data_IF_345816542387
#
_entry.id   IF_345816542387
#
_cell.length_a   1.000
_cell.length_b   1.000
_cell.length_c   1.000
_cell.angle_alpha   90.00
_cell.angle_beta   90.00
_cell.angle_gamma   90.00
#
_symmetry.space_group_name_H-M   'P 1'
#
loop_
_entity.id
_entity.type
_entity.pdbx_description
1 polymer ?
#
# COMPACT_ATOMS: atom_id res chain seq x y z
N UNK A 1 -5.42 7.58 3.07
CA UNK A 1 -4.17 6.79 3.36
C UNK A 1 -4.43 6.16 1.83
N UNK A 2 -3.02 6.20 1.75
CA UNK A 2 -2.97 5.62 0.37
C UNK A 2 -2.28 3.92 0.78
N UNK A 3 -3.32 2.79 -0.21
CA UNK A 3 -3.27 1.61 -0.16
C UNK A 3 -2.87 1.16 -1.86
N UNK A 4 -3.09 0.10 -1.79
CA UNK A 4 -2.86 -0.63 -3.11
C UNK A 4 -3.82 0.38 -4.32
N UNK A 5 -3.10 0.96 -5.54
CA UNK A 5 -4.15 1.69 -6.37
C UNK A 5 -3.27 1.18 -8.05
N UNK A 6 -3.09 -0.39 -7.78
CA UNK A 6 -2.88 -0.95 -8.97
C UNK A 6 -3.63 -1.27 -9.62
N UNK A 7 -4.49 -0.35 -11.01
CA UNK A 7 -5.34 -0.67 -11.77
C UNK A 7 -5.91 -2.24 -11.88
N UNK A 8 -7.17 -2.68 -11.59
CA UNK A 8 -7.16 -4.01 -11.47
C UNK A 8 -9.31 -4.17 -11.52
N UNK A 9 -9.30 -4.97 -12.26
CA UNK A 9 -10.92 -5.23 -12.70
C UNK A 9 -11.76 -5.85 -11.84
N UNK A 10 -11.43 -6.75 -10.60
CA UNK A 10 -11.73 -7.31 -9.51
C UNK A 10 -11.18 -6.78 -8.17
N UNK A 11 -10.13 -7.45 -7.87
CA UNK A 11 -10.09 -7.06 -6.55
C UNK A 11 -8.60 -7.00 -6.84
N UNK A 12 -7.28 -6.62 -6.15
CA UNK A 12 -6.08 -6.66 -6.17
C UNK A 12 -5.86 -7.78 -6.62
N UNK A 13 -4.66 -8.30 -7.31
CA UNK A 13 -4.40 -9.46 -7.96
C UNK A 13 -3.52 -10.44 -7.23
N UNK A 14 -3.05 -10.11 -5.84
CA UNK A 14 -1.61 -9.94 -5.02
C UNK A 14 -3.11 -10.56 -3.70
N UNK A 15 -4.25 -10.24 -3.57
CA UNK A 15 -5.39 -10.73 -2.20
C UNK A 15 -5.73 -11.88 -2.12
N UNK A 16 -5.17 -12.57 -1.14
CA UNK A 16 -5.26 -13.67 -0.54
C UNK A 16 -4.36 -14.53 -0.59
N UNK A 17 -2.97 -14.37 -1.40
CA UNK A 17 -1.70 -14.66 -1.69
C UNK A 17 -0.65 -14.55 -0.08
N UNK A 18 -1.24 -15.14 0.52
CA UNK A 18 -0.38 -15.53 1.80
C UNK A 18 0.50 -16.58 1.78
N UNK A 19 1.69 -16.22 1.03
CA UNK A 19 2.71 -17.14 1.49
C UNK A 19 3.31 -17.22 2.48
N UNK A 20 3.83 -16.24 3.09
CA UNK A 20 4.94 -16.25 4.51
C UNK A 20 4.10 -15.37 5.13
N UNK A 21 2.80 -15.25 5.43
CA UNK A 21 2.12 -14.90 6.30
C UNK A 21 2.49 -12.65 6.16
N UNK A 22 2.83 -12.31 4.72
CA UNK A 22 3.00 -11.09 4.59
C UNK A 22 2.43 -10.96 3.17
N UNK A 23 1.66 -9.98 2.61
CA UNK A 23 1.28 -9.77 1.67
C UNK A 23 2.33 -8.83 1.13
N UNK A 24 3.48 -8.59 1.54
CA UNK A 24 4.21 -7.02 1.26
C UNK A 24 3.54 -6.08 1.68
N UNK A 25 4.63 -4.69 1.74
CA UNK A 25 3.75 -3.96 1.97
C UNK A 25 3.61 -2.66 0.57
N UNK A 26 2.51 -3.15 0.35
CA UNK A 26 1.90 -2.26 -1.26
C UNK A 26 1.01 -1.03 -0.56
N UNK A 27 1.44 0.07 0.57
CA UNK A 27 0.57 1.18 0.86
C UNK A 27 1.43 1.43 1.94
N UNK A 28 1.06 3.17 2.37
CA UNK A 28 1.18 3.13 3.67
C UNK A 28 -0.10 2.40 4.54
N UNK A 29 0.58 1.50 5.50
CA UNK A 29 -0.68 1.11 6.01
C UNK A 29 -0.65 1.98 7.68
N UNK A 30 -2.11 2.54 7.43
CA UNK A 30 -2.26 3.50 8.71
C UNK A 30 -1.30 3.86 9.77
N UNK A 31 0.00 3.96 9.77
CA UNK A 31 0.72 4.02 10.82
C UNK A 31 -0.13 4.44 12.16
N UNK A 32 -0.90 5.45 12.06
CA UNK A 32 -1.43 5.91 13.23
C UNK A 32 -2.88 5.21 13.73
N UNK A 33 -3.09 3.69 13.01
CA UNK A 33 -4.10 2.89 13.30
C UNK A 33 -5.55 4.07 13.11
N UNK A 34 -6.60 3.19 13.85
CA UNK A 34 -8.00 4.03 13.88
C UNK A 34 -8.40 4.17 15.07
N UNK A 35 -7.81 4.85 16.71
CA UNK A 35 -8.15 4.39 17.52
C UNK A 35 -7.26 5.63 18.23
N UNK A 36 -7.83 6.23 18.63
CA UNK A 36 -7.47 7.78 19.53
C UNK A 36 -6.32 8.41 18.17
N UNK A 37 -6.61 8.95 17.31
CA UNK A 37 -6.35 9.21 15.95
C UNK A 37 -6.53 10.99 15.58
N UNK A 38 -5.76 11.68 16.07
CA UNK A 38 -6.16 12.98 14.92
C UNK A 38 -5.72 13.03 13.48
N UNK A 39 -6.93 13.16 12.57
CA UNK A 39 -6.31 13.14 11.22
C UNK A 39 -6.88 14.37 10.58
N UNK A 40 -6.35 15.44 9.64
CA UNK A 40 -6.40 16.46 9.05
C UNK A 40 -6.38 16.39 7.76
N UNK A 41 -7.39 16.34 7.12
CA UNK A 41 -7.33 15.89 5.58
C UNK A 41 -8.08 17.57 4.73
N UNK A 42 -7.18 17.99 4.27
CA UNK A 42 -7.11 19.49 3.05
C UNK A 42 -7.37 19.02 1.65
N UNK A 43 -8.18 19.34 0.89
CA UNK A 43 -7.81 19.69 -0.41
C UNK A 43 -7.85 21.14 -0.87
N UNK A 44 -7.08 21.53 -2.18
CA UNK A 44 -6.85 22.59 -2.39
C UNK A 44 -6.18 21.84 -4.09
N UNK A 45 -7.15 22.73 -4.94
CA UNK A 45 -6.68 23.19 -6.37
C UNK A 45 -6.14 21.64 -6.75
N UNK A 46 -7.03 20.58 -6.70
CA UNK A 46 -7.01 19.11 -7.06
C UNK A 46 -6.14 18.58 -6.39
N UNK A 47 -5.41 18.92 -5.19
CA UNK A 47 -4.88 18.02 -4.59
C UNK A 47 -5.17 17.74 -3.25
N UNK A 48 -4.67 16.74 -2.71
CA UNK A 48 -5.49 16.43 -1.34
C UNK A 48 -4.39 15.77 -0.33
N UNK A 49 -4.15 16.60 0.48
CA UNK A 49 -3.24 16.59 1.66
C UNK A 49 -3.80 16.19 2.86
N UNK A 50 -3.96 14.50 3.44
CA UNK A 50 -4.33 13.87 4.48
C UNK A 50 -2.78 13.80 5.66
N UNK A 51 -3.22 14.20 7.00
CA UNK A 51 -2.01 13.88 8.10
C UNK A 51 -2.77 13.32 8.93
N UNK A 52 -1.91 12.09 9.61
CA UNK A 52 -2.61 11.68 10.83
C UNK A 52 -1.42 11.50 11.77
N UNK A 53 -2.18 11.63 13.44
CA UNK A 53 -0.96 11.53 14.33
C UNK A 53 -1.86 10.84 15.00
N UNK A 54 -1.31 9.76 15.66
CA UNK A 54 -1.57 8.89 16.96
C UNK A 54 -0.38 8.93 18.13
N UNK A 55 -0.92 9.60 19.53
CA UNK A 55 0.14 9.39 20.85
C UNK A 55 -0.01 8.17 21.34
N UNK A 56 1.10 7.87 21.39
CA UNK A 56 1.45 6.22 22.34
C UNK A 56 0.46 6.19 23.48
N UNK A 57 0.17 4.98 24.09
CA UNK A 57 -0.95 4.91 25.03
C UNK A 57 -0.56 3.96 26.08
N UNK A 58 0.60 3.16 25.66
CA UNK A 58 1.26 1.84 26.39
C UNK A 58 0.21 0.58 25.91
N UNK A 59 -1.08 0.50 25.50
CA UNK A 59 -1.52 -0.80 25.36
C UNK A 59 -1.10 -0.93 23.39
N UNK A 60 -1.36 -2.41 23.30
CA UNK A 60 -1.38 -2.72 22.22
C UNK A 60 -1.96 -2.48 21.07
N UNK A 61 -1.29 -2.38 19.68
CA UNK A 61 -1.57 -1.51 18.39
C UNK A 61 -1.58 -2.28 17.79
N UNK A 62 -2.60 -2.89 17.04
CA UNK A 62 -2.74 -3.94 16.37
C UNK A 62 -2.15 -3.38 14.57
N UNK A 63 -1.64 -2.35 14.57
CA UNK A 63 -1.90 -2.09 13.02
C UNK A 63 -0.78 -2.03 12.63
N UNK A 64 -0.85 -3.39 11.40
CA UNK A 64 0.15 -3.56 10.26
C UNK A 64 1.22 -3.95 10.56
N UNK A 65 1.68 -3.22 11.56
CA UNK A 65 3.79 -3.18 11.96
C UNK A 65 3.04 -4.32 13.37
N UNK A 66 4.07 -5.61 13.51
CA UNK A 66 4.15 -6.13 14.81
C UNK A 66 3.84 -5.50 16.01
N UNK A 67 2.51 -5.83 16.81
CA UNK A 67 2.32 -6.10 18.16
C UNK A 67 2.85 -5.11 18.87
N UNK A 68 3.75 -3.70 18.72
CA UNK A 68 4.18 -3.37 19.60
C UNK A 68 3.25 -2.25 20.26
N UNK A 69 3.60 -2.21 21.68
CA UNK A 69 2.42 -1.80 22.74
C UNK A 69 2.43 -0.01 22.60
N UNK A 70 1.22 0.16 21.91
CA UNK A 70 0.70 1.68 21.72
C UNK A 70 1.60 2.82 21.97
N UNK A 71 2.38 2.56 20.75
CA UNK A 71 3.65 3.34 20.34
C UNK A 71 3.14 4.60 19.64
N UNK A 72 3.47 5.60 19.58
CA UNK A 72 3.01 7.21 19.11
C UNK A 72 3.50 6.19 17.02
N UNK A 73 2.56 7.40 16.36
CA UNK A 73 2.75 6.74 15.10
C UNK A 73 2.27 8.26 14.45
N UNK A 74 2.93 8.69 13.01
CA UNK A 74 2.30 9.61 12.34
C UNK A 74 2.68 9.27 10.80
N UNK A 75 2.11 9.24 10.04
CA UNK A 75 1.72 9.75 8.20
C UNK A 75 1.28 11.22 7.59
N UNK A 76 1.14 10.83 6.77
CA UNK A 76 0.87 11.74 5.83
C UNK A 76 1.03 11.68 4.29
N UNK A 77 0.08 11.83 3.77
CA UNK A 77 -0.08 11.47 2.28
C UNK A 77 -0.19 12.13 0.94
N UNK A 78 -0.13 12.72 0.07
CA UNK A 78 -0.42 13.70 -0.99
C UNK A 78 -0.94 12.83 -2.55
N UNK A 79 -2.78 12.74 -2.45
CA UNK A 79 -2.90 12.65 -3.87
C UNK A 79 -2.99 13.33 -4.93
N UNK A 80 -3.50 13.07 -5.88
CA UNK A 80 -3.78 14.37 -6.56
C UNK A 80 -4.28 13.68 -8.27
N UNK A 81 -4.99 14.63 -9.11
CA UNK A 81 -5.21 14.36 -10.68
C UNK A 81 -4.30 14.97 -11.60
N UNK A 82 -4.13 14.98 -12.62
CA UNK A 82 -3.28 15.22 -13.34
C UNK A 82 -4.27 16.67 -14.05
N UNK A 83 -5.37 17.07 -13.89
CA UNK A 83 -5.96 18.20 -13.92
C UNK A 83 -5.28 19.42 -13.90
N UNK A 84 -4.29 19.64 -13.03
CA UNK A 84 -3.63 20.60 -12.67
C UNK A 84 -2.56 21.09 -13.97
N UNK A 85 -2.10 20.03 -14.54
CA UNK A 85 -1.00 19.88 -15.05
C UNK A 85 -1.91 19.64 -16.80
N UNK A 86 -2.83 19.61 -16.67
CA UNK A 86 -3.46 19.87 -18.43
C UNK A 86 -3.28 18.23 -18.37
N UNK A 87 -3.12 17.17 -17.64
CA UNK A 87 -3.14 15.90 -18.09
C UNK A 87 -3.77 15.58 -17.82
N UNK A 88 -5.35 14.92 -18.54
CA UNK A 88 -6.39 14.25 -18.26
C UNK A 88 -6.18 12.72 -17.93
N UNK A 89 -6.78 12.02 -17.19
CA UNK A 89 -6.77 10.63 -16.82
C UNK A 89 -5.39 10.69 -15.91
N UNK A 90 -4.78 11.95 -15.81
CA UNK A 90 -3.65 10.91 -14.62
C UNK A 90 -4.02 11.34 -13.29
N UNK A 91 -3.49 10.05 -12.18
CA UNK A 91 -3.78 10.50 -10.87
C UNK A 91 -2.55 10.14 -10.77
N UNK A 92 -2.65 10.59 -9.33
CA UNK A 92 -0.71 10.11 -8.61
C UNK A 92 -1.03 10.10 -7.08
N UNK A 93 0.03 10.28 -6.45
CA UNK A 93 0.08 10.19 -4.84
C UNK A 93 1.71 9.58 -4.28
N UNK A 94 1.56 10.09 -3.25
CA UNK A 94 2.91 10.29 -2.37
C UNK A 94 2.90 9.97 -1.01
N UNK A 95 3.28 9.16 0.04
CA UNK A 95 2.83 9.65 1.08
C UNK A 95 4.23 8.63 1.86
N UNK A 96 4.32 9.20 3.51
CA UNK A 96 5.56 8.69 4.42
C UNK A 96 5.10 8.84 5.80
N UNK A 97 5.49 7.89 6.64
CA UNK A 97 4.65 7.59 8.05
C UNK A 97 5.90 6.84 8.92
N UNK A 98 5.85 7.03 10.32
CA UNK A 98 6.81 6.44 10.98
C UNK A 98 5.80 6.03 12.39
N UNK A 99 5.88 4.90 12.56
CA UNK A 99 5.62 3.94 13.91
C UNK A 99 6.39 3.75 14.69
N UNK A 100 6.60 4.14 16.05
CA UNK A 100 7.52 3.36 17.17
C UNK A 100 7.58 2.33 17.03
N UNK A 101 8.06 1.52 17.29
CA UNK A 101 8.26 -0.27 17.55
C UNK A 101 8.37 -0.45 19.22
N UNK A 102 8.10 -1.72 19.48
CA UNK A 102 7.79 -1.74 20.95
C UNK A 102 9.34 -2.22 21.17
N UNK A 103 9.78 -2.71 20.36
CA UNK A 103 11.14 -3.17 20.64
C UNK A 103 12.01 -1.63 21.25
N UNK A 104 11.92 -2.27 23.04
CA UNK A 104 12.78 -1.31 23.45
C UNK A 104 13.91 -2.00 23.93
N UNK A 105 14.95 -1.00 22.81
CA UNK A 105 16.66 -1.58 23.00
C UNK A 105 17.01 -0.92 24.13
N UNK A 106 16.92 -2.03 25.16
CA UNK A 106 17.49 -1.39 26.68
C UNK A 106 18.98 -0.74 26.90
N UNK A 107 19.68 -1.16 25.83
CA UNK A 107 21.38 -0.43 25.60
C UNK A 107 21.19 0.63 25.14
N UNK A 108 20.57 1.07 23.92
CA UNK A 108 20.59 2.38 23.30
C UNK A 108 19.72 2.98 23.90
N UNK A 109 18.49 3.09 24.92
CA UNK A 109 17.84 4.21 25.54
C UNK A 109 16.37 4.40 24.61
N UNK A 110 16.55 4.31 22.64
CA UNK A 110 15.89 5.11 21.99
C UNK A 110 14.58 3.95 21.72
N UNK A 111 13.37 4.55 21.79
CA UNK A 111 12.50 3.86 20.62
C UNK A 111 13.17 3.59 19.28
N UNK A 112 12.96 2.19 18.75
CA UNK A 112 13.21 2.02 17.35
C UNK A 112 12.02 2.36 16.60
N UNK A 113 11.99 2.93 15.71
CA UNK A 113 10.76 3.46 14.63
C UNK A 113 10.88 2.61 13.35
N UNK A 114 9.74 2.23 12.95
CA UNK A 114 9.27 1.67 11.54
C UNK A 114 8.84 2.75 11.21
N UNK A 115 9.73 2.63 9.78
CA UNK A 115 9.17 3.96 8.45
C UNK A 115 8.59 3.11 7.34
N UNK A 116 7.73 3.66 6.86
CA UNK A 116 6.92 3.33 5.66
C UNK A 116 6.60 4.61 4.63
N UNK A 117 6.74 4.10 3.11
CA UNK A 117 6.48 5.20 2.09
C UNK A 117 6.08 4.54 1.35
N UNK A 118 5.15 4.96 0.11
CA UNK A 118 4.83 5.01 -0.91
C UNK A 118 4.33 5.99 -1.90
N UNK A 119 4.27 5.29 -2.98
CA UNK A 119 3.99 6.38 -4.24
C UNK A 119 3.49 5.44 -5.20
N UNK A 120 2.52 6.11 -6.40
CA UNK A 120 2.10 5.67 -7.33
C UNK A 120 1.68 6.58 -8.63
N UNK A 121 1.41 5.84 -9.66
CA UNK A 121 1.20 6.40 -10.75
C UNK A 121 -0.11 5.74 -11.55
N UNK A 122 -1.25 6.35 -11.64
CA UNK A 122 -1.83 5.88 -12.59
C UNK A 122 -2.56 6.65 -13.51
N UNK A 123 -2.33 6.18 -15.32
CA UNK A 123 -3.34 7.02 -16.31
C UNK A 123 -4.05 6.88 -17.25
N UNK A 124 -5.02 6.65 -16.89
CA UNK A 124 -6.36 6.59 -18.03
C UNK A 124 -6.58 7.31 -19.50
N UNK A 125 -6.44 6.23 -20.63
CA UNK A 125 -6.37 6.55 -22.00
C UNK A 125 -7.44 5.98 -22.81
N UNK A 126 -8.82 6.24 -22.69
CA UNK A 126 -10.10 5.54 -23.29
C UNK A 126 -10.14 4.50 -22.55
N UNK A 127 -10.10 2.99 -22.94
CA UNK A 127 -11.04 2.18 -22.17
C UNK A 127 -9.83 1.43 -21.12
N UNK A 128 -8.61 2.14 -21.25
CA UNK A 128 -7.48 1.42 -20.73
C UNK A 128 -7.04 2.20 -19.48
N UNK A 129 -6.69 1.56 -18.51
CA UNK A 129 -5.63 2.25 -17.24
C UNK A 129 -4.86 1.13 -17.46
N UNK A 130 -3.44 2.35 -17.12
CA UNK A 130 -2.09 1.58 -16.49
C UNK A 130 -1.30 1.92 -15.25
N UNK A 131 -1.25 1.51 -14.43
CA UNK A 131 -0.76 2.19 -13.05
C UNK A 131 0.79 1.44 -12.82
N UNK A 132 1.76 2.15 -12.18
CA UNK A 132 2.41 1.13 -10.88
C UNK A 132 2.41 2.23 -9.69
N UNK A 133 2.99 1.32 -9.15
CA UNK A 133 3.37 1.68 -6.76
C UNK A 133 4.22 0.83 -6.72
N UNK A 134 5.30 1.84 -6.08
CA UNK A 134 6.08 1.32 -5.28
C UNK A 134 6.16 1.53 -3.65
N UNK A 135 6.10 0.49 -2.83
CA UNK A 135 5.95 1.16 -1.39
C UNK A 135 7.69 0.60 -0.97
N UNK A 136 7.84 0.81 0.34
CA UNK A 136 8.93 0.69 1.27
C UNK A 136 8.36 0.44 2.88
N UNK A 137 8.49 -0.25 3.82
CA UNK A 137 8.91 -0.65 4.74
C UNK A 137 10.16 -0.88 5.41
N UNK A 138 10.66 0.25 6.14
CA UNK A 138 12.19 0.09 6.87
C UNK A 138 11.33 -0.73 8.25
N UNK A 139 12.12 -1.86 8.40
CA UNK A 139 11.43 -2.05 9.81
C UNK A 139 12.17 -1.67 11.34
N UNK A 140 11.97 -0.93 11.89
CA UNK A 140 12.60 -0.67 13.20
C UNK A 140 12.93 -2.17 13.97
N UNK A 141 14.46 -1.90 14.23
CA UNK A 141 14.95 -2.65 15.61
C UNK A 141 15.97 -3.93 14.86
N UNK A 142 16.52 -4.27 15.88
CA UNK A 142 17.83 -4.96 15.70
C UNK A 142 17.45 -6.58 15.09
N UNK A 143 17.71 -6.71 13.94
CA UNK A 143 17.31 -7.74 12.82
C UNK A 143 15.87 -7.10 12.13
N UNK A 144 15.03 -6.52 12.34
CA UNK A 144 13.94 -6.11 11.61
C UNK A 144 13.88 -6.43 10.08
N UNK A 145 12.91 -7.12 9.77
CA UNK A 145 13.18 -7.63 7.89
C UNK A 145 12.26 -6.39 7.20
N UNK A 146 13.24 -4.89 5.93
CA UNK A 146 12.84 -4.15 5.69
C UNK A 146 11.62 -5.32 4.16
N UNK A 147 11.13 -4.15 3.82
CA UNK A 147 10.25 -4.74 2.58
C UNK A 147 10.27 -3.83 1.32
N UNK A 148 10.79 -4.22 0.07
CA UNK A 148 10.29 -3.49 -0.73
C UNK A 148 9.27 -3.84 -1.98
N UNK A 149 8.56 -2.95 -2.44
CA UNK A 149 7.30 -4.03 -3.43
C UNK A 149 7.09 -3.07 -5.01
N UNK A 150 7.38 -3.49 -5.71
CA UNK A 150 7.31 -2.59 -7.34
C UNK A 150 5.71 -3.69 -7.50
N UNK A 151 4.94 -2.76 -7.97
CA UNK A 151 3.71 -3.51 -8.39
C UNK A 151 3.19 -2.42 -9.55
N UNK A 152 2.53 -3.24 -10.77
CA UNK A 152 2.61 -2.91 -11.72
C UNK A 152 0.61 -3.26 -12.20
N UNK A 153 -0.11 -2.54 -12.83
CA UNK A 153 -1.24 -2.65 -13.49
C UNK A 153 -2.40 -2.20 -14.64
N UNK A 154 -2.24 -3.27 -15.40
CA UNK A 154 -2.71 -2.85 -16.64
C UNK A 154 -4.86 -3.60 -16.26
N UNK A 155 -5.62 -2.38 -16.77
CA UNK A 155 -7.10 -2.79 -16.70
C UNK A 155 -7.63 -2.55 -18.33
N UNK A 156 -8.33 -3.12 -18.73
CA UNK A 156 -9.08 -2.84 -19.81
C UNK A 156 -10.53 -3.43 -19.44
N UNK A 157 -11.41 -1.93 -20.45
CA UNK A 157 -12.79 -2.10 -20.42
C UNK A 157 -13.33 -2.34 -21.76
N UNK A 158 -13.28 -3.64 -21.80
CA UNK A 158 -13.66 -4.30 -23.21
C UNK A 158 -15.50 -3.72 -23.35
N UNK A 159 -16.05 -3.19 -22.44
CA UNK A 159 -17.64 -2.90 -22.57
C UNK A 159 -18.01 -2.21 -21.52
N UNK A 160 -19.07 -1.70 -21.58
CA UNK A 160 -19.22 -1.05 -20.25
C UNK A 160 -20.04 -1.75 -19.16
N UNK A 161 -19.89 -2.62 -19.37
CA UNK A 161 -20.49 -4.30 -18.74
C UNK A 161 -19.42 -5.03 -17.92
N UNK A 162 -17.92 -4.80 -18.71
CA UNK A 162 -17.21 -5.78 -18.51
C UNK A 162 -15.83 -5.27 -18.51
N UNK A 163 -14.85 -5.83 -17.26
CA UNK A 163 -13.17 -5.34 -17.70
C UNK A 163 -12.39 -6.44 -16.89
N UNK A 164 -11.51 -6.66 -18.04
CA UNK A 164 -10.55 -7.38 -17.49
C UNK A 164 -8.82 -6.45 -17.01
N UNK A 165 -8.29 -7.27 -16.20
CA UNK A 165 -7.12 -6.72 -15.72
C UNK A 165 -5.80 -7.96 -15.66
N UNK A 166 -4.77 -7.34 -15.60
CA UNK A 166 -3.33 -7.80 -15.82
C UNK A 166 -2.68 -6.98 -14.23
N UNK A 167 -1.46 -7.78 -13.57
CA UNK A 167 -0.67 -7.14 -13.46
C UNK A 167 0.63 -8.44 -12.60
N UNK A 168 1.39 -7.54 -12.12
CA UNK A 168 2.26 -8.22 -11.35
C UNK A 168 3.06 -7.52 -10.28
N UNK A 169 3.38 -8.14 -9.11
CA UNK A 169 3.73 -7.40 -8.10
C UNK A 169 5.35 -8.23 -7.81
N UNK A 170 6.66 -7.46 -7.30
CA UNK A 170 7.82 -8.32 -6.64
C UNK A 170 7.90 -7.56 -5.32
N UNK A 171 8.08 -8.47 -4.38
CA UNK A 171 8.42 -7.97 -2.91
C UNK A 171 9.90 -9.10 -2.75
N UNK A 172 10.65 -7.72 -2.41
CA UNK A 172 11.61 -7.89 -1.96
C UNK A 172 11.75 -7.64 -0.51
N UNK A 173 12.24 -8.97 0.09
CA UNK A 173 12.58 -9.03 2.29
C UNK A 173 13.98 -8.74 2.06
N UNK A 174 14.57 -7.44 2.79
CA UNK A 174 15.65 -7.88 3.06
C UNK A 174 16.04 -7.86 4.33
N UNK A 175 16.59 -9.24 5.08
CA UNK A 175 16.70 -10.11 5.40
C UNK A 175 18.24 -9.09 5.90
N UNK A 176 18.32 -9.03 7.40
CA UNK A 176 19.52 -8.42 7.87
C UNK A 176 20.83 -9.15 7.97
N UNK A 177 20.06 -11.02 8.45
CA UNK A 177 20.91 -11.75 8.89
C UNK A 177 21.57 -12.88 7.52
N UNK A 178 20.40 -13.11 6.66
CA UNK A 178 20.44 -13.77 5.27
C UNK A 178 20.44 -13.47 4.05
N UNK A 179 20.72 -14.20 3.16
CA UNK A 179 20.01 -12.89 1.67
C UNK A 179 19.03 -12.65 1.52
N UNK A 180 18.94 -11.83 0.59
CA UNK A 180 17.44 -11.25 0.65
C UNK A 180 16.42 -12.31 -0.04
N UNK A 181 15.01 -12.30 -0.25
CA UNK A 181 14.22 -12.72 -0.67
C UNK A 181 13.27 -12.06 -1.54
N UNK A 182 13.36 -12.65 -2.69
CA UNK A 182 12.31 -12.29 -3.89
C UNK A 182 11.13 -12.67 -3.97
N UNK A 183 9.96 -12.24 -3.78
CA UNK A 183 8.72 -13.20 -3.96
C UNK A 183 8.12 -12.48 -5.74
N UNK A 184 7.52 -13.27 -6.19
CA UNK A 184 6.69 -12.37 -7.34
C UNK A 184 5.64 -13.08 -7.08
N UNK A 185 4.44 -12.12 -7.25
CA UNK A 185 3.07 -12.45 -7.94
C UNK A 185 2.45 -11.73 -9.18
N UNK A 186 2.12 -12.44 -9.71
CA UNK A 186 1.42 -12.40 -11.00
C UNK A 186 -0.68 -13.01 -11.05
N UNK A 187 -0.90 -12.18 -11.92
CA UNK A 187 -2.69 -12.09 -11.91
C UNK A 187 -3.51 -11.84 -12.73
N UNK A 188 -4.29 -12.74 -12.95
CA UNK A 188 -5.46 -11.75 -13.96
C UNK A 188 -7.02 -11.68 -13.66
N UNK A 189 -7.35 -10.30 -13.56
CA UNK A 189 -8.80 -10.74 -13.20
C UNK A 189 -9.72 -10.07 -14.33
N UNK A 190 -11.01 -10.52 -13.84
CA UNK A 190 -12.15 -10.29 -14.98
C UNK A 190 -13.52 -9.81 -13.80
N UNK A 191 -14.34 -9.07 -14.46
CA UNK A 191 -15.37 -8.32 -13.73
C UNK A 191 -16.36 -8.24 -14.80
N UNK A 192 -17.71 -8.75 -14.36
CA UNK A 192 -18.76 -8.55 -15.20
C UNK A 192 -19.82 -7.72 -14.50
N UNK A 193 -20.62 -6.43 -15.09
CA UNK A 193 -21.90 -6.22 -14.66
C UNK A 193 -23.07 -6.37 -15.04
N UNK A 194 -24.03 -7.09 -14.60
CA UNK A 194 -25.40 -6.94 -14.97
C UNK A 194 -26.53 -6.55 -13.90
N UNK A 195 -26.91 -5.12 -15.10
CA UNK A 195 -27.70 -4.28 -14.16
C UNK A 195 -26.93 -3.87 -12.77
N UNK A 196 -27.95 -4.13 -11.33
CA UNK A 196 -27.74 -4.13 -9.69
C UNK A 196 -26.24 -5.67 -9.44
N UNK A 197 -26.11 -6.61 -10.36
CA UNK A 197 -25.24 -7.29 -10.19
C UNK A 197 -23.81 -7.36 -10.63
N UNK A 198 -22.88 -7.32 -10.07
CA UNK A 198 -21.51 -7.66 -10.64
C UNK A 198 -21.19 -8.92 -9.87
N UNK A 199 -20.66 -9.66 -11.17
CA UNK A 199 -19.76 -10.53 -11.04
C UNK A 199 -18.23 -10.76 -11.22
N UNK A 200 -17.46 -10.78 -10.46
CA UNK A 200 -16.01 -10.74 -10.72
C UNK A 200 -15.05 -11.76 -9.64
N UNK A 201 -13.96 -12.07 -10.46
CA UNK A 201 -12.80 -13.25 -10.35
C UNK A 201 -11.59 -12.95 -10.45
N UNK A 202 -10.68 -13.49 -9.87
CA UNK A 202 -9.47 -13.50 -9.99
C UNK A 202 -8.58 -15.08 -10.03
N UNK A 203 -7.22 -14.95 -10.88
CA UNK A 203 -6.75 -16.32 -10.83
C UNK A 203 -5.24 -15.64 -10.56
N UNK A 204 -4.63 -16.29 -9.61
CA UNK A 204 -3.48 -15.09 -9.05
C UNK A 204 -2.58 -16.29 -9.01
N UNK A 205 -0.95 -15.90 -9.19
CA UNK A 205 -0.17 -16.80 -8.89
C UNK A 205 1.23 -16.61 -8.41
N UNK A 206 2.01 -16.90 -7.12
CA UNK A 206 3.23 -16.53 -6.73
C UNK A 206 4.49 -17.68 -6.77
N UNK A 207 5.47 -17.07 -6.79
CA UNK A 207 7.05 -17.50 -7.20
C UNK A 207 7.45 -17.23 -6.28
N UNK A 208 8.80 -17.87 -5.85
CA UNK A 208 9.73 -17.61 -4.80
C UNK A 208 11.05 -17.56 -5.70
#
# INVERSE_FOLDING_TARGET
>A
TIDDKTPTAAEEIWDGLDTDGTNGAYGLVGAAGNTGVFNYVKSLGGVTFNGAARKGSGAASSDGSSSAAGQSAWDFALTGSGDMMGVDGLAWGAGYGEAETGSFNATAGDAEESTHSTAFVNYSFGPITAGYQMSEIQAGGVGGQGQVVDAWGLAFNVNDNMSISYGEREVEFDNPSAANVTENGEGIAVSYTMGSMKIAGNRNEVSN
#
